data_IF_165918791579
#
_entry.id   IF_165918791579
#
_cell.length_a   1.000
_cell.length_b   1.000
_cell.length_c   1.000
_cell.angle_alpha   90.00
_cell.angle_beta   90.00
_cell.angle_gamma   90.00
#
_symmetry.space_group_name_H-M   'P 1'
#
loop_
_entity.id
_entity.type
_entity.pdbx_description
1 polymer ?
#
# COMPACT_ATOMS: atom_id res chain seq x y z
N UNK A 1 -5.67 5.27 11.65
CA UNK A 1 -5.15 4.24 11.23
C UNK A 1 -5.33 3.80 9.95
N UNK A 2 -3.94 2.85 9.61
CA UNK A 2 -4.10 2.48 8.27
C UNK A 2 -3.60 0.99 8.27
N UNK A 3 -4.17 0.05 8.18
CA UNK A 3 -3.82 -1.59 8.71
C UNK A 3 -2.67 -1.79 7.72
N UNK A 4 -1.99 -3.29 8.36
CA UNK A 4 -0.65 -3.53 7.59
C UNK A 4 -1.29 -3.65 5.97
N UNK A 5 -0.22 -3.70 5.01
CA UNK A 5 -0.63 -4.11 3.27
C UNK A 5 0.83 -3.69 2.86
N UNK A 6 0.53 -3.86 1.47
CA UNK A 6 1.88 -3.97 0.62
C UNK A 6 1.30 -3.20 -0.52
N UNK A 7 1.29 -1.87 -1.01
CA UNK A 7 1.39 -1.28 -1.88
C UNK A 7 0.62 -1.60 -3.22
N UNK A 8 1.57 -2.68 -3.89
CA UNK A 8 1.58 -3.44 -4.91
C UNK A 8 0.01 -4.34 -5.10
N UNK A 9 -0.66 -4.62 -3.91
CA UNK A 9 -1.84 -5.48 -3.74
C UNK A 9 -2.97 -4.66 -3.93
N UNK A 10 -2.64 -2.81 -4.54
CA UNK A 10 -3.67 -2.28 -4.55
C UNK A 10 -3.75 -2.20 -5.85
N UNK A 11 -2.63 -1.63 -6.71
CA UNK A 11 -2.56 -1.87 -8.53
C UNK A 11 -0.89 -2.71 -8.78
N UNK A 12 -1.47 -4.05 -9.00
CA UNK A 12 -0.86 -5.01 -9.33
C UNK A 12 0.03 -4.85 -10.32
N UNK A 13 1.61 -5.07 -10.71
CA UNK A 13 2.08 -4.72 -11.82
C UNK A 13 2.43 -6.12 -12.17
N UNK A 14 2.87 -6.14 -13.83
CA UNK A 14 3.71 -7.21 -14.53
C UNK A 14 5.25 -7.47 -14.00
N UNK A 15 6.01 -6.41 -13.38
CA UNK A 15 6.97 -6.88 -11.94
C UNK A 15 7.14 -5.85 -10.50
N UNK A 16 7.65 -6.42 -9.77
CA UNK A 16 7.50 -5.45 -8.50
C UNK A 16 8.02 -4.52 -8.42
N UNK A 17 8.94 -3.82 -9.40
CA UNK A 17 9.06 -2.40 -9.40
C UNK A 17 8.93 -1.43 -9.33
N UNK A 18 8.28 -0.99 -8.21
CA UNK A 18 7.56 -0.01 -8.00
C UNK A 18 8.14 0.74 -6.31
N UNK A 19 7.87 2.04 -6.12
CA UNK A 19 8.31 2.08 -5.07
C UNK A 19 6.58 3.81 -4.74
N UNK A 20 6.48 4.07 -3.44
CA UNK A 20 6.13 5.17 -3.01
C UNK A 20 7.25 6.29 -2.00
N UNK A 21 7.25 7.46 -2.35
CA UNK A 21 7.89 8.32 -1.44
C UNK A 21 6.37 9.33 -0.81
N UNK A 22 6.54 8.56 0.32
CA UNK A 22 5.52 9.62 1.72
C UNK A 22 6.90 10.65 2.28
N UNK A 23 5.95 11.80 2.43
CA UNK A 23 6.59 12.98 2.95
C UNK A 23 5.33 13.58 3.81
N UNK A 24 6.15 13.57 5.20
CA UNK A 24 5.38 13.83 6.49
C UNK A 24 5.24 15.77 6.28
N UNK A 25 4.13 16.57 6.41
CA UNK A 25 3.90 17.69 6.04
C UNK A 25 3.92 18.22 7.48
N UNK A 26 3.73 17.57 8.20
CA UNK A 26 3.51 17.86 9.97
C UNK A 26 4.54 17.08 11.04
N UNK A 27 5.55 17.14 11.66
CA UNK A 27 5.60 16.39 12.62
C UNK A 27 5.05 14.88 12.85
N UNK A 28 5.41 13.91 12.73
CA UNK A 28 4.87 12.50 13.00
C UNK A 28 5.33 11.77 13.93
N UNK A 29 5.24 11.40 14.86
CA UNK A 29 5.59 10.67 16.16
C UNK A 29 5.00 9.58 15.84
N UNK A 30 5.24 8.40 17.16
CA UNK A 30 4.63 7.34 17.37
C UNK A 30 3.26 7.83 17.99
N UNK A 31 2.72 8.88 19.02
CA UNK A 31 1.44 8.90 19.51
C UNK A 31 0.83 9.37 18.08
N UNK A 32 1.40 10.28 17.40
CA UNK A 32 0.98 10.95 15.69
C UNK A 32 -0.13 9.57 15.21
N UNK A 33 0.93 8.45 15.28
CA UNK A 33 1.14 6.92 14.43
C UNK A 33 1.84 7.30 13.16
N UNK A 34 3.03 7.50 13.40
CA UNK A 34 4.18 7.89 12.26
C UNK A 34 3.81 5.98 11.59
N UNK A 35 4.52 6.09 10.18
CA UNK A 35 4.54 5.21 9.68
C UNK A 35 5.30 3.77 10.10
N UNK A 36 4.52 2.61 10.00
CA UNK A 36 5.55 1.44 10.62
C UNK A 36 5.74 0.75 9.30
N UNK A 37 7.35 0.24 9.62
CA UNK A 37 7.24 -0.57 8.12
C UNK A 37 8.18 -2.01 9.42
N UNK A 38 8.05 -3.22 8.66
CA UNK A 38 8.94 -4.45 8.67
C UNK A 38 10.45 -4.20 7.76
N UNK A 39 11.63 -3.96 8.20
CA UNK A 39 12.51 -4.14 7.63
C UNK A 39 13.09 -5.04 6.75
N UNK A 40 13.42 -5.38 5.01
CA UNK A 40 14.01 -6.44 4.58
C UNK A 40 12.39 -7.54 3.63
N UNK A 41 11.51 -6.79 4.58
CA UNK A 41 10.32 -7.66 3.99
C UNK A 41 9.80 -7.53 2.51
N UNK A 42 10.49 -6.70 1.94
CA UNK A 42 9.89 -6.45 0.05
C UNK A 42 10.79 -7.96 -0.43
N UNK A 43 11.76 -8.54 -0.07
CA UNK A 43 12.49 -9.20 -0.15
C UNK A 43 11.79 -10.59 -0.80
N UNK A 44 10.71 -10.50 0.14
CA UNK A 44 9.51 -11.45 0.51
C UNK A 44 8.15 -12.05 -0.97
N UNK A 45 7.73 -12.72 -0.81
CA UNK A 45 6.48 -13.13 -1.69
C UNK A 45 5.63 -11.41 -1.30
N UNK A 46 4.38 -12.04 -2.32
CA UNK A 46 2.87 -10.83 -2.02
C UNK A 46 2.41 -11.70 -1.05
N UNK A 47 2.04 -10.78 -0.06
CA UNK A 47 1.13 -11.73 0.99
C UNK A 47 -0.23 -11.35 0.69
N UNK A 48 -0.82 -12.21 1.22
CA UNK A 48 -2.31 -12.51 0.96
C UNK A 48 -3.47 -11.33 1.34
N UNK A 49 -3.98 -10.36 0.86
CA UNK A 49 -4.83 -9.52 0.89
C UNK A 49 -6.33 -9.56 0.86
N UNK A 50 -6.49 -10.85 0.81
CA UNK A 50 -8.48 -11.23 0.60
C UNK A 50 -8.76 -11.84 1.37
N UNK A 51 -10.32 -12.41 1.49
CA UNK A 51 -11.18 -13.10 2.26
C UNK A 51 -12.19 -13.29 1.05
N UNK A 52 -12.59 -14.92 0.99
CA UNK A 52 -13.35 -15.33 0.51
C UNK A 52 -12.90 -14.93 -0.99
N UNK A 53 -12.05 -14.46 -1.53
CA UNK A 53 -11.34 -14.10 -2.46
C UNK A 53 -11.53 -12.96 -3.32
N UNK A 54 -11.97 -11.97 -2.23
CA UNK A 54 -12.27 -10.15 -2.25
C UNK A 54 -11.06 -9.94 -1.38
N UNK A 55 -11.13 -8.17 -2.08
CA UNK A 55 -9.80 -7.76 -1.46
C UNK A 55 -10.15 -7.23 -0.13
N UNK A 56 -9.33 -7.21 0.64
CA UNK A 56 -10.05 -6.17 1.85
C UNK A 56 -8.87 -5.08 2.14
N UNK A 57 -8.21 -4.73 1.47
CA UNK A 57 -7.60 -2.99 1.95
C UNK A 57 -6.49 -3.47 2.53
N UNK A 58 -6.20 -5.00 3.20
CA UNK A 58 -5.11 -5.03 4.10
C UNK A 58 -4.60 -6.57 4.13
N UNK A 59 -3.58 -7.15 4.86
CA UNK A 59 -2.94 -8.48 4.47
C UNK A 59 -3.80 -8.96 5.66
N UNK A 60 -4.27 -10.19 5.19
CA UNK A 60 -5.11 -11.37 5.99
C UNK A 60 -4.59 -12.43 6.76
N UNK A 61 -3.16 -12.48 6.20
CA UNK A 61 -2.20 -13.95 6.49
C UNK A 61 -1.88 -13.31 8.26
N UNK A 62 -0.74 -13.85 9.64
CA UNK A 62 -0.53 -13.62 10.28
C UNK A 62 0.98 -12.57 9.77
N UNK A 63 1.02 -11.47 10.47
CA UNK A 63 2.01 -10.68 10.62
C UNK A 63 2.64 -10.78 11.31
N UNK A 64 4.24 -10.62 11.53
CA UNK A 64 5.43 -10.59 13.04
C UNK A 64 5.33 -8.66 12.95
N UNK A 65 4.10 -8.22 14.14
CA UNK A 65 4.60 -6.88 14.22
C UNK A 65 5.39 -6.42 15.08
N UNK A 66 6.17 -7.61 15.74
CA UNK A 66 7.40 -7.46 16.28
C UNK A 66 9.02 -7.15 15.89
N UNK A 67 8.91 -7.03 14.66
CA UNK A 67 9.53 -6.59 14.12
C UNK A 67 9.60 -5.72 12.88
N UNK A 68 8.22 -4.64 12.90
CA UNK A 68 8.24 -3.74 13.06
C UNK A 68 8.80 -2.47 13.03
N UNK A 69 9.23 -1.46 12.54
CA UNK A 69 9.83 0.05 13.21
C UNK A 69 9.02 0.98 12.87
N UNK A 70 8.82 1.96 13.16
CA UNK A 70 8.17 2.97 13.60
C UNK A 70 9.05 3.81 12.69
N UNK A 71 8.83 4.56 11.79
CA UNK A 71 9.71 5.72 11.01
C UNK A 71 9.09 7.42 11.73
N UNK A 72 9.15 7.48 12.72
CA UNK A 72 9.52 9.43 13.43
C UNK A 72 10.24 10.02 12.56
N UNK A 73 9.71 11.09 12.02
CA UNK A 73 10.57 12.14 11.65
C UNK A 73 9.19 13.42 11.72
N UNK A 74 10.40 14.55 11.62
CA UNK A 74 9.95 15.88 11.29
C UNK A 74 9.13 16.29 9.84
N UNK A 75 8.25 17.27 9.69
CA UNK A 75 7.82 18.09 8.65
C UNK A 75 9.11 18.40 7.74
N UNK A 76 8.61 17.59 6.48
CA UNK A 76 9.89 17.77 5.01
C UNK A 76 10.54 16.37 5.30
N UNK A 77 10.30 15.24 6.09
CA UNK A 77 10.50 13.80 6.36
C UNK A 77 10.34 13.25 4.91
N UNK A 78 11.15 12.87 4.24
CA UNK A 78 10.77 12.09 3.14
C UNK A 78 10.89 10.53 3.26
N UNK A 79 9.67 9.35 3.00
CA UNK A 79 10.01 8.11 3.57
C UNK A 79 10.00 7.35 1.81
N UNK A 80 10.84 6.56 1.88
CA UNK A 80 11.22 5.43 0.33
C UNK A 80 10.95 4.22 0.78
N UNK A 81 9.76 3.65 0.01
CA UNK A 81 8.76 2.01 0.58
C UNK A 81 8.35 1.51 -0.93
N UNK A 82 9.30 0.61 -0.80
CA UNK A 82 8.92 -0.21 -1.72
C UNK A 82 7.32 -0.81 -1.70
N UNK A 83 6.90 -1.22 -3.05
CA UNK A 83 5.60 -1.73 -3.21
C UNK A 83 5.36 -3.11 -2.10
N UNK A 84 6.41 -4.16 -2.42
CA UNK A 84 6.12 -4.89 -1.76
C UNK A 84 6.62 -5.07 -0.03
N UNK A 85 6.73 -3.51 0.65
CA UNK A 85 7.13 -3.46 2.03
C UNK A 85 5.63 -3.74 2.61
N UNK A 86 5.66 -4.29 3.41
CA UNK A 86 4.43 -4.39 4.39
C UNK A 86 4.77 -3.46 5.36
N UNK A 87 3.55 -2.15 5.16
CA UNK A 87 3.92 -0.90 6.14
C UNK A 87 2.14 -0.91 6.62
N UNK A 88 1.90 -0.23 7.74
CA UNK A 88 0.89 0.38 8.59
C UNK A 88 1.37 1.65 8.90
N UNK A 89 0.46 2.48 9.65
CA UNK A 89 -0.14 3.11 10.68
C UNK A 89 -0.78 3.51 11.75
N UNK A 90 -0.31 3.50 12.90
CA UNK A 90 -1.21 3.22 14.10
C UNK A 90 -2.62 4.82 14.11
N UNK A 91 -3.32 4.53 14.98
CA UNK A 91 -4.55 5.44 15.28
C UNK A 91 -3.85 6.96 15.64
N UNK A 92 -3.90 8.07 15.01
CA UNK A 92 -3.42 9.40 15.55
C UNK A 92 -4.15 9.68 17.15
N UNK A 93 -3.39 9.36 18.30
CA UNK A 93 -4.47 9.77 19.52
C UNK A 93 -3.70 10.87 19.92
N UNK A 94 -3.34 12.10 19.30
CA UNK A 94 -2.95 13.15 19.64
C UNK A 94 -4.03 14.48 18.84
N UNK A 95 -4.14 15.43 19.77
CA UNK A 95 -5.03 16.72 18.92
C UNK A 95 -4.52 17.43 17.95
N UNK A 96 -3.08 17.46 17.39
CA UNK A 96 -2.87 17.49 16.27
C UNK A 96 -2.98 16.50 14.78
N UNK A 97 -3.10 17.32 13.91
CA UNK A 97 -2.83 16.85 12.92
C UNK A 97 -1.44 15.88 12.51
N UNK A 98 -2.14 14.72 11.07
CA UNK A 98 -0.50 14.00 10.52
C UNK A 98 -1.10 14.02 9.26
N UNK A 99 -0.32 15.43 8.07
CA UNK A 99 -0.73 15.15 6.90
C UNK A 99 0.44 14.31 6.48
N UNK A 100 -0.21 13.82 5.39
CA UNK A 100 1.08 13.30 4.59
C UNK A 100 0.87 13.28 2.78
N UNK A 101 2.14 13.27 2.51
CA UNK A 101 1.51 13.56 0.79
C UNK A 101 2.20 12.36 0.06
N UNK A 102 1.83 11.59 -0.86
CA UNK A 102 2.40 9.97 -1.48
C UNK A 102 2.39 10.15 -3.04
N UNK A 103 3.60 10.00 -3.16
CA UNK A 103 3.92 9.90 -4.46
C UNK A 103 4.10 8.74 -4.81
N UNK A 104 3.49 7.95 -5.74
CA UNK A 104 3.88 6.59 -6.49
C UNK A 104 4.31 6.78 -7.55
N UNK A 105 5.71 5.69 -7.83
CA UNK A 105 6.38 5.28 -9.13
C UNK A 105 6.71 3.98 -9.49
N UNK A 106 6.97 4.05 -10.39
CA UNK A 106 6.93 2.13 -10.34
C UNK A 106 7.77 2.48 -12.32
N UNK A 107 8.82 1.24 -12.23
CA UNK A 107 9.21 1.23 -13.96
C UNK A 107 9.05 1.72 -15.21
N UNK A 108 9.44 2.11 -15.83
CA UNK A 108 8.58 2.04 -17.51
C UNK A 108 7.90 1.12 -17.92
N UNK A 109 8.58 0.24 -17.45
CA UNK A 109 8.52 -1.17 -18.28
C UNK A 109 7.48 -2.61 -17.50
N UNK A 110 6.97 -1.71 -16.21
CA UNK A 110 6.33 -2.17 -15.36
C UNK A 110 4.66 -1.77 -15.68
N UNK A 111 4.04 -2.79 -16.17
CA UNK A 111 2.65 -2.24 -16.71
C UNK A 111 1.22 -2.92 -15.78
N UNK A 112 0.18 -2.21 -15.22
CA UNK A 112 -0.64 -2.92 -14.34
C UNK A 112 -1.40 -4.42 -14.99
N UNK A 113 -1.37 -5.30 -14.32
CA UNK A 113 -1.76 -6.60 -14.97
C UNK A 113 -3.61 -6.38 -14.24
N UNK A 114 -4.20 -5.55 -13.86
CA UNK A 114 -5.37 -5.15 -13.40
C UNK A 114 -5.88 -3.71 -13.37
N UNK A 115 -6.80 -3.67 -14.58
CA UNK A 115 -7.21 -2.70 -15.36
C UNK A 115 -8.85 -2.10 -14.58
N UNK A 116 -9.36 -2.77 -13.23
CA UNK A 116 -10.17 -2.00 -12.67
C UNK A 116 -10.38 -0.43 -12.26
N UNK A 117 -12.00 0.05 -11.98
CA UNK A 117 -11.91 1.43 -12.16
C UNK A 117 -10.66 2.42 -11.69
N UNK A 118 -10.42 2.05 -10.27
CA UNK A 118 -9.47 2.41 -9.64
C UNK A 118 -8.20 2.85 -10.29
N UNK A 119 -7.34 1.74 -11.19
CA UNK A 119 -6.19 1.56 -11.56
C UNK A 119 -6.07 2.54 -13.18
N UNK A 120 -7.48 2.38 -13.89
CA UNK A 120 -7.64 3.08 -15.16
C UNK A 120 -7.64 4.48 -14.55
N UNK A 121 -7.86 5.34 -13.71
CA UNK A 121 -8.10 6.86 -12.99
C UNK A 121 -6.47 6.97 -13.02
N UNK A 122 -6.23 5.99 -11.86
CA UNK A 122 -4.18 6.22 -12.34
C UNK A 122 -3.76 6.29 -13.14
N UNK A 123 -3.60 5.09 -13.86
CA UNK A 123 -2.87 5.52 -15.64
C UNK A 123 -2.82 6.47 -16.42
N UNK A 124 -4.66 6.86 -16.50
CA UNK A 124 -4.67 7.89 -17.32
C UNK A 124 -3.99 9.40 -17.35
N UNK A 125 -3.33 9.48 -15.50
CA UNK A 125 -2.55 10.38 -15.09
C UNK A 125 -1.12 10.19 -15.23
N UNK A 126 -0.63 8.85 -15.44
CA UNK A 126 1.12 8.44 -15.27
C UNK A 126 1.46 9.26 -16.21
N UNK A 127 3.00 9.51 -15.93
CA UNK A 127 3.78 10.32 -17.04
C UNK A 127 4.81 10.00 -16.86
N UNK A 128 6.08 9.78 -17.62
CA UNK A 128 7.44 9.57 -17.45
C UNK A 128 7.75 10.46 -16.62
N UNK A 129 9.11 10.27 -15.36
CA UNK A 129 9.67 11.43 -14.89
C UNK A 129 11.12 11.14 -15.44
N UNK A 130 11.08 10.13 -16.00
CA UNK A 130 12.57 10.02 -16.22
C UNK A 130 12.53 8.76 -17.83
N UNK A 131 13.59 8.91 -18.39
CA UNK A 131 13.73 7.90 -19.21
C UNK A 131 12.77 8.39 -20.27
N UNK A 132 12.64 7.09 -21.29
CA UNK A 132 11.23 6.75 -22.42
C UNK A 132 10.23 5.85 -21.94
N UNK A 133 9.02 6.33 -22.60
CA UNK A 133 8.05 5.06 -22.32
C UNK A 133 8.15 4.10 -23.29
N UNK A 134 7.78 2.65 -22.38
CA UNK A 134 8.22 1.14 -23.20
C UNK A 134 6.43 0.77 -23.70
N UNK A 135 6.80 0.03 -24.59
CA UNK A 135 5.82 -0.60 -25.20
C UNK A 135 5.74 -2.35 -25.02
N UNK A 136 7.12 -2.54 -23.94
CA UNK A 136 7.14 -4.10 -23.74
C UNK A 136 7.52 -3.87 -21.97
N UNK A 137 6.50 -4.62 -21.69
CA UNK A 137 6.37 -5.15 -20.16
C UNK A 137 7.51 -6.35 -20.14
N UNK A 138 8.43 -6.11 -18.96
CA UNK A 138 8.98 -6.81 -18.44
C UNK A 138 7.91 -7.48 -17.10
N UNK A 139 8.02 -8.83 -16.84
CA UNK A 139 7.03 -10.00 -15.88
C UNK A 139 9.08 -10.76 -15.42
N UNK A 140 8.14 -10.28 -13.66
CA UNK A 140 8.58 -10.89 -12.37
C UNK A 140 8.50 -12.44 -12.62
N UNK A 141 9.12 -13.44 -12.61
CA UNK A 141 8.98 -14.69 -12.23
C UNK A 141 7.93 -14.95 -10.89
N UNK A 142 7.21 -15.78 -11.06
CA UNK A 142 6.05 -16.22 -9.90
C UNK A 142 4.36 -16.07 -10.01
N UNK A 143 4.11 -16.13 -9.53
CA UNK A 143 2.34 -15.94 -9.45
C UNK A 143 1.78 -14.64 -8.69
N UNK A 144 1.09 -14.15 -8.60
CA UNK A 144 0.38 -13.08 -8.27
C UNK A 144 -1.31 -12.97 -8.21
N UNK A 145 -2.23 -13.02 -6.68
CA UNK A 145 -2.89 -12.99 -6.67
C UNK A 145 -4.01 -11.58 -7.19
N UNK A 146 -4.54 -11.84 -7.92
CA UNK A 146 -5.48 -10.81 -8.59
C UNK A 146 -7.49 -11.10 -7.68
N UNK A 147 -7.08 -10.44 -6.73
CA UNK A 147 -8.70 -9.98 -6.08
C UNK A 147 -9.97 -9.54 -6.43
N UNK A 148 -11.14 -9.81 -6.05
CA UNK A 148 -11.88 -9.51 -6.72
C UNK A 148 -12.48 -8.10 -5.70
N UNK A 149 -12.68 -7.24 -6.58
CA UNK A 149 -12.86 -5.67 -5.42
C UNK A 149 -14.34 -5.63 -5.34
N UNK A 150 -14.65 -4.92 -4.16
CA UNK A 150 -16.34 -5.18 -3.99
C UNK A 150 -16.49 -4.06 -4.83
N UNK A 151 -17.47 -3.94 -5.05
CA UNK A 151 -18.49 -3.11 -6.48
C UNK A 151 -18.58 -1.61 -6.07
N UNK A 152 -18.49 -1.55 -4.38
CA UNK A 152 -19.17 0.09 -3.99
C UNK A 152 -17.95 0.22 -2.48
N UNK A 153 -16.92 -0.02 -2.89
CA UNK A 153 -16.04 1.16 -1.33
C UNK A 153 -15.57 2.34 -2.33
N UNK A 154 -16.01 3.33 -1.45
CA UNK A 154 -15.54 4.60 -1.94
C UNK A 154 -14.12 5.16 -1.37
N UNK A 155 -13.70 4.66 -0.63
CA UNK A 155 -12.09 4.81 0.12
C UNK A 155 -11.85 3.60 0.68
N UNK A 156 -10.62 3.32 0.49
CA UNK A 156 -9.33 2.77 1.15
C UNK A 156 -9.53 2.44 2.92
N UNK A 157 -10.10 3.63 3.69
CA UNK A 157 -10.74 3.28 5.01
C UNK A 157 -12.30 2.41 5.28
N UNK A 158 -13.12 3.16 3.97
CA UNK A 158 -14.32 1.99 4.57
C UNK A 158 -13.59 0.54 3.84
N UNK A 159 -13.11 0.48 2.91
CA UNK A 159 -12.45 -1.21 2.81
C UNK A 159 -12.29 -1.89 4.01
N UNK A 160 -11.09 -1.41 5.01
CA UNK A 160 -10.28 -1.78 5.79
C UNK A 160 -11.58 -1.87 7.40
N UNK A 161 -12.27 -0.61 7.12
CA UNK A 161 -13.50 -0.75 8.21
C UNK A 161 -14.19 -1.83 8.03
N UNK A 162 -14.81 -1.88 7.01
CA UNK A 162 -16.32 -2.98 6.42
C UNK A 162 -15.50 -4.90 6.83
N UNK A 163 -14.02 -4.66 6.50
CA UNK A 163 -13.18 -5.64 7.22
C UNK A 163 -13.05 -6.49 8.32
N UNK A 164 -12.90 -5.29 8.48
CA UNK A 164 -12.63 -5.51 10.52
C UNK A 164 -14.06 -5.71 10.99
N UNK A 165 -14.88 -5.04 10.68
CA UNK A 165 -16.50 -5.20 11.08
C UNK A 165 -16.80 -6.69 10.99
N UNK A 166 -16.41 -7.73 10.09
CA UNK A 166 -16.52 -8.45 9.74
C UNK A 166 -15.69 -9.31 10.78
N UNK A 167 -15.33 -9.37 11.60
CA UNK A 167 -14.10 -9.74 12.29
C UNK A 167 -14.61 -10.13 13.31
N UNK A 168 -15.72 -9.20 14.10
CA UNK A 168 -16.38 -9.28 15.04
C UNK A 168 -17.75 -10.89 15.37
N UNK A 169 -17.11 -11.74 16.01
CA UNK A 169 -18.58 -12.36 16.13
C UNK A 169 -19.81 -11.62 16.49
N UNK A 170 -20.20 -12.42 15.43
CA UNK A 170 -22.01 -12.28 16.01
C UNK A 170 -22.12 -12.77 17.57
N UNK A 171 -21.81 -11.78 18.38
CA UNK A 171 -22.70 -12.38 19.74
C UNK A 171 -23.92 -12.58 19.67
#
# INVERSE_FOLDING_TARGET
MVEWHQDLAYYPLTNRDSLAILFYLDHAGTRKGCLQVIPGSHLGPPMDHTRDGYFQGRITEPIDESKAVALAGEAGTAIFIHGMTPHASAPNTSSLARRTLIVSYRAADAFPIYLGEITLGFEAHARPVRGIERSIARFSPGTFPIPRYPRKTKSLYELQELSRSKQQPQA
#
